data_IF_792491421914
#
_entry.id   IF_792491421914
#
_cell.length_a   1.000
_cell.length_b   1.000
_cell.length_c   1.000
_cell.angle_alpha   90.00
_cell.angle_beta   90.00
_cell.angle_gamma   90.00
#
_symmetry.space_group_name_H-M   'P 1'
#
loop_
_entity.id
_entity.type
_entity.pdbx_description
1 polymer ?
#
# COMPACT_ATOMS: atom_id res chain seq x y z
N UNK A 1 4.26 -18.27 29.04
CA UNK A 1 4.26 -16.95 28.24
C UNK A 1 4.17 -15.85 29.13
N UNK A 2 5.12 -15.12 28.85
CA UNK A 2 5.11 -14.07 29.26
C UNK A 2 4.08 -12.66 28.76
N UNK A 3 2.79 -12.38 29.24
CA UNK A 3 1.66 -11.77 29.25
C UNK A 3 1.99 -10.43 29.16
N UNK A 4 1.61 -9.22 28.88
CA UNK A 4 0.84 -8.96 27.37
C UNK A 4 1.82 -9.36 25.93
N UNK A 5 1.53 -9.81 25.38
CA UNK A 5 1.80 -10.30 23.83
C UNK A 5 1.77 -9.12 23.06
N UNK A 6 3.37 -8.51 22.77
CA UNK A 6 2.92 -7.97 21.35
C UNK A 6 2.62 -8.16 20.01
N UNK A 7 1.87 -8.18 19.50
CA UNK A 7 1.37 -7.72 18.19
C UNK A 7 0.72 -6.94 17.25
N UNK A 8 1.26 -6.33 16.26
CA UNK A 8 1.24 -5.75 15.57
C UNK A 8 1.28 -4.41 16.13
N UNK A 9 2.21 -4.14 17.09
CA UNK A 9 2.37 -2.79 18.14
C UNK A 9 1.11 -2.70 18.75
N UNK A 10 -0.04 -3.65 19.16
CA UNK A 10 -0.70 -3.75 20.19
C UNK A 10 -0.53 -4.59 21.13
N UNK A 11 -0.75 -4.56 22.08
CA UNK A 11 -0.65 -5.40 23.81
C UNK A 11 -1.69 -6.50 23.43
N UNK A 12 -1.57 -7.70 23.28
CA UNK A 12 -2.77 -8.50 23.72
C UNK A 12 -2.63 -9.39 24.79
N UNK A 13 -3.64 -9.68 25.92
CA UNK A 13 -3.71 -9.73 27.23
C UNK A 13 -4.32 -11.54 26.98
N UNK A 14 -3.81 -12.27 28.07
CA UNK A 14 -4.60 -13.48 28.06
C UNK A 14 -6.21 -13.42 28.08
N UNK A 15 -6.65 -12.62 28.58
CA UNK A 15 -8.36 -12.41 28.72
C UNK A 15 -8.49 -12.29 27.35
N UNK A 16 -8.30 -11.41 26.36
CA UNK A 16 -8.45 -11.12 24.90
C UNK A 16 -8.39 -11.96 24.42
N UNK A 17 -7.15 -13.32 24.61
CA UNK A 17 -7.03 -14.75 23.70
C UNK A 17 -8.15 -15.97 24.43
N UNK A 18 -8.34 -15.49 25.52
CA UNK A 18 -9.46 -16.51 26.01
C UNK A 18 -10.97 -15.89 25.43
N UNK A 19 -11.12 -14.86 25.39
CA UNK A 19 -12.79 -14.58 24.99
C UNK A 19 -12.54 -15.10 23.13
N UNK A 20 -11.78 -14.66 22.60
CA UNK A 20 -10.99 -15.22 21.26
C UNK A 20 -11.87 -17.11 20.81
N UNK A 21 -11.07 -17.79 22.19
CA UNK A 21 -11.47 -19.11 22.00
C UNK A 21 -13.09 -19.31 22.52
N UNK A 22 -13.52 -18.74 23.43
CA UNK A 22 -14.78 -18.99 23.80
C UNK A 22 -15.27 -18.35 22.56
N UNK A 23 -15.44 -17.44 21.81
CA UNK A 23 -16.27 -17.03 20.59
C UNK A 23 -16.06 -18.12 19.94
N UNK A 24 -15.06 -18.50 19.29
CA UNK A 24 -14.50 -19.77 18.37
C UNK A 24 -15.41 -21.24 18.66
N UNK A 25 -15.39 -21.28 20.18
CA UNK A 25 -16.24 -22.35 20.59
C UNK A 25 -17.31 -22.54 20.45
N UNK A 26 -18.10 -21.26 20.91
CA UNK A 26 -19.86 -21.12 21.02
C UNK A 26 -19.64 -20.82 19.80
N UNK A 27 -19.15 -20.52 18.54
CA UNK A 27 -19.35 -20.31 16.97
C UNK A 27 -18.94 -21.15 16.15
N UNK A 28 -18.94 -22.90 16.47
CA UNK A 28 -18.33 -23.26 15.49
C UNK A 28 -18.32 -23.07 13.56
N UNK A 29 -19.73 -22.39 13.55
CA UNK A 29 -19.83 -22.21 11.75
C UNK A 29 -19.82 -20.90 11.74
N UNK A 30 -18.77 -20.15 12.33
CA UNK A 30 -18.04 -18.67 12.07
C UNK A 30 -17.15 -18.52 11.10
N UNK A 31 -17.15 -17.81 9.44
CA UNK A 31 -16.11 -17.59 9.14
C UNK A 31 -15.03 -16.56 9.62
N UNK A 32 -13.74 -16.71 9.05
CA UNK A 32 -12.75 -16.11 9.45
C UNK A 32 -13.04 -14.57 9.56
N UNK A 33 -13.91 -14.20 8.56
CA UNK A 33 -14.60 -12.77 8.33
C UNK A 33 -15.31 -12.21 9.54
N UNK A 34 -16.26 -13.00 9.86
CA UNK A 34 -17.65 -12.62 10.60
C UNK A 34 -17.15 -12.71 12.29
N UNK A 35 -15.74 -13.50 12.51
CA UNK A 35 -15.17 -13.46 14.06
C UNK A 35 -14.12 -12.30 13.43
N UNK A 36 -13.57 -12.41 12.51
CA UNK A 36 -13.15 -10.33 12.75
C UNK A 36 -14.35 -9.17 13.14
N UNK A 37 -14.96 -9.25 12.18
CA UNK A 37 -15.99 -8.11 12.59
C UNK A 37 -16.46 -8.05 13.80
N UNK A 38 -16.61 -9.40 14.56
CA UNK A 38 -17.22 -9.52 15.83
C UNK A 38 -16.28 -9.20 17.06
N UNK A 39 -14.74 -9.12 16.69
CA UNK A 39 -14.16 -8.63 17.56
C UNK A 39 -13.78 -7.36 17.56
N UNK A 40 -13.96 -7.01 16.54
CA UNK A 40 -13.92 -5.53 16.01
C UNK A 40 -14.46 -4.73 16.37
N UNK A 41 -16.00 -5.42 16.89
CA UNK A 41 -16.95 -4.18 17.70
C UNK A 41 -16.85 -4.37 18.82
N UNK A 42 -16.14 -5.25 19.60
CA UNK A 42 -16.49 -5.78 21.07
C UNK A 42 -14.90 -4.84 21.66
N UNK A 43 -13.83 -4.96 20.90
CA UNK A 43 -13.02 -4.15 21.21
C UNK A 43 -12.96 -2.38 20.32
N UNK A 44 -14.12 -2.33 20.47
CA UNK A 44 -14.01 -0.79 19.59
C UNK A 44 -12.91 -0.50 18.98
N UNK A 45 -12.62 -1.46 18.23
CA UNK A 45 -11.57 -1.43 17.30
C UNK A 45 -11.53 -1.11 15.84
N UNK A 46 -12.10 0.16 16.05
CA UNK A 46 -12.24 1.01 14.48
C UNK A 46 -11.38 2.18 14.21
N UNK A 47 -11.49 2.41 12.84
CA UNK A 47 -10.83 4.15 12.67
C UNK A 47 -11.24 5.22 12.97
N UNK A 48 -10.73 6.44 12.86
CA UNK A 48 -11.62 7.70 13.53
C UNK A 48 -12.73 7.65 12.38
N UNK A 49 -12.80 7.16 10.85
CA UNK A 49 -13.69 7.38 9.92
C UNK A 49 -14.84 6.08 10.27
N UNK A 50 -14.90 5.54 11.65
CA UNK A 50 -16.34 4.38 11.81
C UNK A 50 -15.83 3.02 11.32
N UNK A 51 -14.31 2.75 10.48
CA UNK A 51 -14.37 1.76 9.59
C UNK A 51 -13.88 0.98 10.27
N UNK A 52 -14.32 -0.19 10.38
CA UNK A 52 -13.55 -1.16 11.54
C UNK A 52 -11.79 -1.98 10.50
N UNK A 53 -11.20 -1.88 11.65
CA UNK A 53 -9.71 -2.79 11.16
C UNK A 53 -10.28 -4.46 11.28
N UNK A 54 -11.44 -4.40 10.46
CA UNK A 54 -11.24 -6.18 10.08
C UNK A 54 -10.37 -6.48 9.75
N UNK A 55 -9.02 -6.03 9.00
CA UNK A 55 -8.20 -6.77 8.09
C UNK A 55 -6.99 -6.61 8.77
N UNK A 56 -6.58 -5.83 10.32
CA UNK A 56 -5.91 -6.04 11.08
C UNK A 56 -6.24 -7.04 12.08
N UNK A 57 -7.16 -7.00 13.02
CA UNK A 57 -7.77 -8.17 13.20
C UNK A 57 -7.64 -9.64 12.94
N UNK A 58 -7.95 -9.77 11.08
CA UNK A 58 -7.82 -11.14 10.89
C UNK A 58 -5.80 -11.67 10.68
N UNK A 59 -5.33 -10.42 10.29
CA UNK A 59 -3.52 -11.00 10.58
C UNK A 59 -3.18 -10.89 12.04
N UNK A 60 -3.89 -10.32 13.73
CA UNK A 60 -3.64 -10.30 14.26
C UNK A 60 -4.25 -12.02 14.80
N UNK A 61 -5.17 -12.15 14.68
CA UNK A 61 -5.54 -14.09 14.16
C UNK A 61 -5.01 -14.84 14.00
N UNK A 62 -4.28 -14.78 12.76
CA UNK A 62 -3.19 -15.27 11.81
C UNK A 62 -2.36 -15.55 12.89
N UNK A 63 -1.32 -14.28 13.32
CA UNK A 63 -0.01 -14.37 14.29
C UNK A 63 -0.03 -14.74 15.18
N UNK A 64 -1.34 -15.16 16.09
CA UNK A 64 -2.10 -15.92 17.12
C UNK A 64 -1.74 -17.65 17.34
N UNK A 65 -2.66 -18.14 15.72
CA UNK A 65 -2.56 -19.03 15.25
C UNK A 65 -1.37 -19.78 15.12
N UNK A 66 -0.30 -18.84 14.51
CA UNK A 66 0.83 -19.06 13.69
C UNK A 66 1.52 -19.27 15.32
N UNK A 67 1.38 -19.12 16.58
CA UNK A 67 1.99 -19.00 17.62
C UNK A 67 1.26 -20.32 18.53
N UNK A 68 0.14 -20.92 17.78
CA UNK A 68 -0.35 -22.76 18.50
C UNK A 68 -1.09 -22.01 19.49
N UNK A 69 -1.69 -20.80 19.79
CA UNK A 69 -2.65 -19.83 20.85
C UNK A 69 -4.47 -20.52 20.62
N UNK A 70 -4.42 -20.19 19.08
CA UNK A 70 -5.91 -20.59 18.50
C UNK A 70 -5.54 -21.64 17.61
N UNK A 71 -6.48 -22.05 17.51
CA UNK A 71 -6.92 -22.96 15.82
C UNK A 71 -8.29 -21.99 15.17
N UNK A 72 -8.08 -21.23 13.84
CA UNK A 72 -8.58 -20.91 12.81
C UNK A 72 -9.26 -21.59 12.43
N UNK A 73 -10.44 -21.78 11.68
CA UNK A 73 -11.61 -22.22 11.14
C UNK A 73 -10.55 -22.66 9.43
N UNK A 74 -10.93 -23.74 8.64
CA UNK A 74 -10.20 -23.76 7.26
C UNK A 74 -10.54 -22.17 6.55
N UNK A 75 -9.72 -22.16 5.75
CA UNK A 75 -9.59 -20.75 4.95
C UNK A 75 -11.06 -21.67 3.76
N UNK A 76 -11.80 -20.56 3.81
CA UNK A 76 -12.88 -21.23 2.42
C UNK A 76 -12.54 -20.25 1.49
N UNK A 77 -11.92 -19.43 1.31
CA UNK A 77 -11.64 -18.80 0.16
C UNK A 77 -10.01 -18.35 0.00
N UNK A 78 -9.42 -19.03 -0.97
CA UNK A 78 -8.54 -18.66 -2.03
C UNK A 78 -9.18 -18.16 -3.35
N UNK A 79 -9.11 -16.31 -3.36
CA UNK A 79 -9.17 -15.94 -4.52
C UNK A 79 -8.09 -15.56 -4.77
N UNK A 80 -7.73 -15.98 -5.80
CA UNK A 80 -6.24 -16.00 -6.49
C UNK A 80 -5.94 -14.25 -6.87
N UNK A 81 -4.81 -13.19 -6.21
CA UNK A 81 -4.57 -12.05 -6.72
C UNK A 81 -4.57 -12.09 -8.00
N UNK A 82 -5.30 -11.92 -8.74
CA UNK A 82 -5.17 -11.34 -10.03
C UNK A 82 -4.27 -10.64 -9.86
N UNK A 83 -3.45 -10.78 -10.71
CA UNK A 83 -2.11 -9.70 -11.83
C UNK A 83 -3.41 -8.29 -11.88
N UNK A 84 -2.94 -6.93 -11.75
CA UNK A 84 -3.42 -6.21 -12.91
C UNK A 84 -2.71 -6.08 -13.97
N UNK A 85 -3.14 -6.32 -15.11
CA UNK A 85 -2.95 -6.02 -16.48
C UNK A 85 -2.70 -4.54 -16.38
N UNK A 86 -1.72 -3.29 -16.37
CA UNK A 86 -1.32 -2.15 -16.61
C UNK A 86 -0.62 -2.02 -18.54
N UNK A 87 -2.06 -1.62 -19.26
CA UNK A 87 -1.68 -1.36 -20.56
C UNK A 87 -0.38 -0.65 -20.43
N UNK A 88 0.11 -0.73 -21.51
CA UNK A 88 1.36 0.38 -22.72
C UNK A 88 0.60 1.71 -23.01
N UNK A 89 1.21 2.78 -21.87
CA UNK A 89 0.88 3.93 -22.54
C UNK A 89 2.01 4.31 -23.92
N UNK A 90 1.80 5.30 -24.61
CA UNK A 90 2.60 6.00 -25.79
C UNK A 90 3.15 7.19 -24.89
N UNK A 91 4.29 7.26 -24.21
CA UNK A 91 5.01 8.11 -23.45
C UNK A 91 6.01 8.69 -24.36
N UNK A 92 6.98 9.91 -24.40
CA UNK A 92 7.84 10.36 -24.96
C UNK A 92 8.81 10.06 -24.21
N UNK A 93 9.37 9.32 -24.55
CA UNK A 93 10.74 8.56 -23.56
C UNK A 93 11.94 8.83 -24.27
N UNK A 94 12.00 10.14 -25.06
CA UNK A 94 13.28 10.47 -25.74
C UNK A 94 14.50 11.29 -24.39
N UNK A 95 15.46 10.92 -24.55
CA UNK A 95 16.55 11.37 -23.10
C UNK A 95 16.09 13.15 -23.22
N UNK A 96 15.68 13.71 -22.06
CA UNK A 96 15.90 14.81 -22.26
C UNK A 96 17.24 15.98 -21.53
N UNK A 97 17.70 16.43 -22.31
CA UNK A 97 18.99 17.08 -22.27
C UNK A 97 18.93 18.75 -22.50
N UNK A 98 18.91 19.15 -21.47
CA UNK A 98 18.33 20.92 -21.56
C UNK A 98 18.73 21.54 -19.99
N UNK A 99 18.94 22.63 -19.56
CA UNK A 99 19.07 23.07 -18.40
C UNK A 99 17.38 23.39 -17.32
N UNK A 100 17.57 22.86 -16.35
CA UNK A 100 16.64 22.42 -15.77
C UNK A 100 15.85 24.29 -15.77
N UNK A 101 16.42 25.55 -15.99
CA UNK A 101 15.68 27.05 -16.31
C UNK A 101 15.13 26.96 -17.73
N UNK A 102 15.35 25.73 -18.46
CA UNK A 102 14.36 25.97 -19.88
C UNK A 102 13.29 24.67 -19.48
N UNK A 103 13.32 24.16 -18.52
CA UNK A 103 11.77 22.87 -18.09
C UNK A 103 10.80 24.20 -17.70
N UNK A 104 11.52 25.43 -17.40
CA UNK A 104 10.50 25.90 -15.89
C UNK A 104 9.14 26.30 -16.77
N UNK A 105 8.01 26.62 -16.34
CA UNK A 105 7.61 26.48 -15.59
C UNK A 105 7.22 24.26 -15.20
N UNK A 106 7.84 23.76 -13.98
CA UNK A 106 7.20 22.24 -13.87
C UNK A 106 6.05 22.32 -12.88
N UNK A 107 5.40 21.51 -13.17
CA UNK A 107 3.58 21.06 -12.93
C UNK A 107 3.84 19.80 -11.89
N UNK A 108 2.68 20.16 -11.20
CA UNK A 108 2.56 19.05 -10.73
C UNK A 108 0.96 18.71 -10.95
N UNK A 109 0.19 17.27 -11.18
CA UNK A 109 -0.57 17.02 -11.21
C UNK A 109 -1.19 15.75 -10.45
N UNK A 110 -1.92 15.50 -9.60
CA UNK A 110 -2.74 14.39 -9.43
C UNK A 110 -3.06 13.70 -10.33
N UNK A 111 -2.58 12.11 -9.92
CA UNK A 111 -1.90 11.05 -11.00
C UNK A 111 -3.60 10.63 -10.78
N UNK A 112 -4.48 10.85 -10.06
CA UNK A 112 -6.22 10.30 -9.96
C UNK A 112 -7.08 11.20 -10.12
N UNK A 113 -6.29 12.29 -11.15
CA UNK A 113 -7.16 13.56 -11.14
C UNK A 113 -8.20 12.94 -12.58
N UNK A 114 -7.88 12.00 -13.12
CA UNK A 114 -8.18 11.23 -14.76
C UNK A 114 -7.43 10.10 -15.08
N UNK A 115 -8.10 9.48 -15.72
CA UNK A 115 -7.81 8.00 -15.98
C UNK A 115 -6.45 7.91 -17.26
N UNK A 116 -6.14 8.97 -18.07
CA UNK A 116 -5.18 8.99 -18.46
C UNK A 116 -4.01 9.16 -17.46
N UNK A 117 -3.55 9.99 -16.94
CA UNK A 117 -2.93 10.36 -15.95
C UNK A 117 -2.68 9.24 -14.78
N UNK A 118 -3.61 8.47 -14.48
CA UNK A 118 -3.32 7.25 -13.72
C UNK A 118 -2.82 6.08 -14.33
N UNK A 119 -3.01 5.80 -15.71
CA UNK A 119 -2.96 4.92 -16.60
C UNK A 119 -1.33 5.41 -16.95
N UNK A 120 -0.94 6.43 -17.53
CA UNK A 120 0.25 6.66 -17.54
C UNK A 120 1.29 6.95 -16.28
N UNK A 121 0.89 7.15 -15.41
CA UNK A 121 1.80 7.04 -13.77
C UNK A 121 1.95 5.08 -13.75
N UNK A 122 0.98 4.37 -13.33
CA UNK A 122 1.15 3.44 -13.62
C UNK A 122 2.05 2.54 -14.78
N UNK A 123 1.98 2.99 -16.06
CA UNK A 123 2.75 2.45 -16.76
C UNK A 123 4.26 2.79 -16.60
N UNK A 124 4.36 4.11 -16.35
CA UNK A 124 5.64 4.50 -15.92
C UNK A 124 6.27 4.14 -15.23
N UNK A 125 5.76 3.71 -13.62
CA UNK A 125 5.79 2.90 -12.63
C UNK A 125 6.00 2.11 -13.23
N UNK A 126 5.61 1.06 -13.56
CA UNK A 126 5.81 -0.48 -13.87
C UNK A 126 6.61 -0.46 -15.13
N UNK A 127 7.32 0.40 -15.77
CA UNK A 127 8.29 0.16 -16.61
C UNK A 127 9.90 0.43 -15.97
N UNK A 128 9.74 1.39 -15.16
CA UNK A 128 11.31 2.13 -14.80
C UNK A 128 11.31 1.99 -13.02
N UNK A 129 10.22 1.41 -12.39
CA UNK A 129 10.53 0.75 -10.80
C UNK A 129 11.08 -0.71 -11.41
N UNK A 130 12.18 -1.00 -10.39
CA UNK A 130 12.96 -2.33 -10.10
C UNK A 130 12.24 -3.43 -9.62
N UNK A 131 11.38 -3.39 -9.05
CA UNK A 131 10.47 -4.66 -8.71
C UNK A 131 9.19 -4.44 -9.45
N UNK A 132 9.03 -3.76 -10.75
CA UNK A 132 7.80 -3.97 -11.09
C UNK A 132 6.38 -3.37 -10.92
N UNK A 133 6.30 -2.42 -10.61
CA UNK A 133 4.85 -1.66 -10.03
C UNK A 133 3.59 -3.18 -10.50
N UNK A 134 3.09 -3.45 -9.76
CA UNK A 134 1.90 -4.17 -9.98
C UNK A 134 0.45 -3.47 -9.36
N UNK A 135 0.62 -3.25 -8.48
CA UNK A 135 -0.81 -2.33 -7.29
C UNK A 135 -0.12 -1.38 -6.62
N UNK A 136 -0.47 -0.51 -6.16
CA UNK A 136 -0.17 0.16 -4.69
C UNK A 136 -0.67 -0.49 -3.28
N UNK A 137 -0.35 -1.31 -2.30
CA UNK A 137 -1.23 -1.29 -1.33
C UNK A 137 -0.75 -0.06 -0.39
N UNK A 138 -2.34 0.00 0.37
CA UNK A 138 -2.40 0.97 1.44
C UNK A 138 -2.51 1.87 0.73
N UNK A 139 -2.93 3.11 1.54
CA UNK A 139 -2.96 4.83 1.77
C UNK A 139 -1.45 5.19 1.12
N UNK A 140 -1.61 5.67 -0.46
CA UNK A 140 -0.46 6.62 -1.42
C UNK A 140 -1.45 7.57 -2.47
N UNK A 141 0.08 8.23 -2.41
CA UNK A 141 -0.26 9.57 -3.15
C UNK A 141 0.18 9.44 -4.28
N UNK A 142 -0.40 9.84 -5.71
CA UNK A 142 0.66 9.82 -6.78
C UNK A 142 0.90 11.35 -7.95
N UNK A 143 1.56 11.46 -8.36
CA UNK A 143 1.74 12.69 -8.94
C UNK A 143 2.23 12.47 -10.05
N UNK A 144 2.35 13.07 -11.41
CA UNK A 144 3.02 13.46 -12.41
C UNK A 144 3.36 14.76 -12.80
N UNK A 145 4.82 14.41 -13.30
CA UNK A 145 5.29 15.94 -13.28
C UNK A 145 5.26 16.53 -15.01
N UNK A 146 4.20 16.56 -15.70
CA UNK A 146 4.28 17.68 -16.92
C UNK A 146 4.97 18.91 -17.00
N UNK A 147 6.25 18.85 -18.15
CA UNK A 147 7.10 20.05 -18.60
C UNK A 147 5.82 21.05 -18.86
N UNK A 148 6.21 22.03 -20.12
CA UNK A 148 5.50 23.08 -20.73
C UNK A 148 4.93 22.47 -21.64
N UNK A 149 5.20 21.21 -22.23
CA UNK A 149 5.21 20.83 -23.60
C UNK A 149 3.84 19.73 -23.16
N UNK A 150 3.48 19.75 -22.23
CA UNK A 150 2.33 18.72 -21.55
C UNK A 150 3.15 16.96 -21.58
N UNK A 151 4.56 17.42 -21.72
CA UNK A 151 5.32 15.84 -21.89
C UNK A 151 5.76 15.32 -20.81
N UNK A 152 4.93 14.32 -20.49
CA UNK A 152 5.57 13.70 -18.60
C UNK A 152 7.06 13.53 -18.49
N UNK A 153 7.75 14.37 -18.47
CA UNK A 153 9.04 13.99 -17.43
C UNK A 153 9.41 12.54 -16.21
N UNK A 154 8.40 12.99 -15.25
CA UNK A 154 8.61 11.94 -14.03
C UNK A 154 7.08 11.53 -13.72
N UNK A 155 7.65 10.57 -12.48
CA UNK A 155 6.16 10.37 -11.63
C UNK A 155 6.61 10.16 -10.76
N UNK A 156 5.88 10.26 -9.22
CA UNK A 156 6.01 10.24 -7.50
C UNK A 156 4.78 9.45 -7.24
N UNK A 157 5.73 8.61 -6.51
CA UNK A 157 5.05 7.51 -5.36
C UNK A 157 5.11 7.77 -4.36
N UNK A 158 4.04 8.59 -3.23
CA UNK A 158 4.34 8.69 -1.80
C UNK A 158 3.21 7.47 -1.75
N UNK A 159 3.87 6.87 -0.34
CA UNK A 159 3.67 6.25 0.63
C UNK A 159 2.77 6.44 2.38
N UNK A 160 2.03 6.14 2.82
CA UNK A 160 2.16 6.54 4.49
C UNK A 160 3.27 6.18 5.41
N UNK A 161 4.16 6.66 6.18
CA UNK A 161 5.28 6.48 6.85
C UNK A 161 5.13 4.79 7.77
N UNK A 162 5.72 4.23 7.48
CA UNK A 162 6.17 2.65 7.52
C UNK A 162 7.33 1.70 6.81
N UNK A 163 7.22 2.86 5.91
CA UNK A 163 8.97 2.62 4.41
C UNK A 163 8.55 3.59 3.72
N UNK A 164 9.27 4.77 3.96
CA UNK A 164 9.47 5.45 2.92
C UNK A 164 10.26 5.14 1.55
N UNK A 165 9.76 5.09 0.00
CA UNK A 165 10.48 4.75 -0.80
C UNK A 165 10.09 6.15 -1.83
N UNK A 166 11.54 6.93 -2.07
CA UNK A 166 11.14 8.14 -3.24
C UNK A 166 11.44 7.26 -3.78
N UNK A 167 10.90 7.09 -5.37
CA UNK A 167 11.26 7.08 -6.60
C UNK A 167 10.52 7.88 -7.58
N UNK A 168 11.72 8.49 -8.09
CA UNK A 168 11.59 9.49 -9.45
C UNK A 168 11.99 8.12 -10.99
N UNK A 169 10.89 7.39 -11.24
CA UNK A 169 10.65 7.37 -12.35
C UNK A 169 10.52 8.15 -13.44
N UNK A 170 11.73 8.42 -14.19
CA UNK A 170 11.93 9.50 -15.32
C UNK A 170 12.14 8.71 -16.74
N UNK A 171 11.15 8.90 -17.65
CA UNK A 171 11.34 8.64 -19.11
C UNK A 171 12.44 8.92 -19.39
N UNK A 172 13.07 9.60 -18.92
CA UNK A 172 14.72 10.31 -18.82
C UNK A 172 15.67 9.19 -17.97
N UNK A 173 16.30 8.43 -18.64
CA UNK A 173 17.33 6.84 -18.10
C UNK A 173 18.13 7.96 -16.76
N UNK A 174 18.27 7.47 -15.93
CA UNK A 174 18.71 7.83 -14.61
C UNK A 174 19.30 8.91 -14.50
N UNK A 175 18.96 10.09 -13.72
CA UNK A 175 19.00 11.57 -13.85
C UNK A 175 20.24 11.51 -12.37
N UNK A 176 21.35 11.25 -13.27
CA UNK A 176 22.62 11.77 -12.08
C UNK A 176 22.97 13.02 -11.76
N UNK A 177 22.14 13.24 -10.77
CA UNK A 177 22.46 14.76 -10.29
C UNK A 177 23.99 14.48 -10.10
N UNK A 178 24.67 15.91 -11.13
CA UNK A 178 25.97 15.76 -10.42
C UNK A 178 26.33 16.75 -8.95
N UNK A 179 26.77 15.67 -8.29
CA UNK A 179 27.14 16.63 -6.79
C UNK A 179 27.25 18.16 -7.06
N UNK A 180 26.43 19.19 -6.63
CA UNK A 180 26.62 20.03 -6.65
C UNK A 180 25.83 20.72 -4.41
N UNK A 181 27.14 20.40 -4.43
CA UNK A 181 27.11 20.86 -2.76
C UNK A 181 26.15 21.94 -2.40
N UNK A 182 25.81 22.14 -1.92
CA UNK A 182 24.56 23.26 -0.62
C UNK A 182 25.03 23.47 0.36
N UNK A 183 26.06 25.15 0.05
CA UNK A 183 26.35 25.89 1.60
C UNK A 183 25.70 26.24 2.05
#
# INVERSE_FOLDING_TARGET
>A
MNWPLKLQGRFVTEAQVNEILKLLRDNASWNRTRLSQELCERWSWQRPDGQMKDIACRELLRKLEARALIQLPPRQNYSPRRPVTIESVDVDQTPVSCKLADMQPIKTVDARDCSEHENAFNYLLKAHHYLSYQRPVGQNMKYLIPGKDERILACFLAQRPGKQRFEIAGSAGRLTFANETWD
#
